data_IF_918428742184
#
_entry.id   IF_918428742184
#
_cell.length_a   1.000
_cell.length_b   1.000
_cell.length_c   1.000
_cell.angle_alpha   90.00
_cell.angle_beta   90.00
_cell.angle_gamma   90.00
#
_symmetry.space_group_name_H-M   'P 1'
#
loop_
_entity.id
_entity.type
_entity.pdbx_description
1 polymer ?
#
# COMPACT_ATOMS: atom_id res chain seq x y z
N UNK A 1 12.96 -14.07 -21.12
CA UNK A 1 13.73 -14.81 -21.50
C UNK A 1 14.17 -16.36 -20.95
N UNK A 2 13.27 -17.13 -20.58
CA UNK A 2 13.53 -18.69 -19.87
C UNK A 2 12.78 -19.80 -20.33
N UNK A 3 12.38 -19.24 -21.33
CA UNK A 3 11.33 -20.43 -22.30
C UNK A 3 12.18 -21.58 -22.98
N UNK A 4 13.51 -20.95 -23.73
CA UNK A 4 14.16 -21.40 -24.16
C UNK A 4 14.94 -22.91 -23.90
N UNK A 5 15.27 -23.08 -22.66
CA UNK A 5 15.58 -24.10 -21.87
C UNK A 5 14.36 -25.02 -21.89
N UNK A 6 13.11 -25.04 -22.32
CA UNK A 6 12.26 -26.37 -21.87
C UNK A 6 11.92 -26.91 -22.96
N UNK A 7 11.97 -26.11 -24.29
CA UNK A 7 12.09 -26.02 -25.73
C UNK A 7 13.34 -26.92 -26.07
N UNK A 8 14.00 -26.58 -25.47
CA UNK A 8 15.90 -26.96 -26.50
C UNK A 8 15.82 -28.62 -25.61
N UNK A 9 15.25 -29.16 -24.34
CA UNK A 9 14.94 -30.04 -23.47
C UNK A 9 13.99 -30.98 -24.32
N UNK A 10 13.10 -30.33 -24.68
CA UNK A 10 11.89 -31.16 -25.52
C UNK A 10 12.47 -31.51 -26.90
N UNK A 11 13.12 -30.63 -27.36
CA UNK A 11 13.66 -31.25 -28.82
C UNK A 11 14.65 -32.24 -28.81
N UNK A 12 15.66 -32.11 -27.43
CA UNK A 12 16.59 -33.20 -27.12
C UNK A 12 15.90 -34.90 -26.76
N UNK A 13 14.90 -34.70 -25.83
CA UNK A 13 14.37 -36.06 -25.37
C UNK A 13 13.44 -36.22 -26.95
N UNK A 14 13.22 -35.44 -27.89
CA UNK A 14 12.07 -35.94 -29.04
C UNK A 14 12.92 -36.40 -30.02
N UNK A 15 14.12 -35.52 -30.31
CA UNK A 15 15.37 -36.42 -31.03
C UNK A 15 16.23 -37.35 -30.69
N UNK A 16 16.36 -38.01 -29.64
CA UNK A 16 17.15 -39.00 -28.35
C UNK A 16 15.79 -40.23 -28.48
N UNK A 17 14.76 -39.90 -28.69
CA UNK A 17 13.09 -40.91 -28.69
C UNK A 17 13.44 -41.30 -30.38
N UNK A 18 13.52 -40.15 -31.00
CA UNK A 18 13.43 -40.85 -32.36
C UNK A 18 14.83 -41.61 -33.01
N UNK A 19 16.09 -41.70 -32.46
CA UNK A 19 17.06 -41.92 -33.04
C UNK A 19 17.24 -43.40 -32.46
N UNK A 20 16.55 -44.11 -30.74
CA UNK A 20 16.43 -44.93 -30.23
C UNK A 20 15.29 -45.79 -31.02
N UNK A 21 14.22 -45.03 -31.43
CA UNK A 21 13.32 -45.83 -32.27
C UNK A 21 13.85 -46.12 -33.74
N UNK A 22 14.58 -45.26 -34.25
CA UNK A 22 15.44 -45.78 -35.63
C UNK A 22 16.69 -46.07 -35.60
N UNK A 23 17.32 -46.65 -34.68
CA UNK A 23 18.26 -48.09 -34.06
C UNK A 23 17.70 -48.95 -33.53
N UNK A 24 15.82 -49.28 -33.22
CA UNK A 24 15.60 -50.18 -33.28
C UNK A 24 15.37 -51.14 -34.81
N UNK A 25 15.77 -52.54 -34.44
CA UNK A 25 15.23 -53.43 -35.80
C UNK A 25 14.38 -53.17 -35.81
N UNK A 26 14.05 -52.89 -37.23
CA UNK A 26 12.62 -52.18 -37.74
C UNK A 26 12.34 -54.02 -38.23
N UNK A 27 12.00 -55.20 -37.59
CA UNK A 27 11.42 -56.39 -37.70
C UNK A 27 9.43 -56.14 -37.44
N UNK A 28 9.18 -56.71 -38.45
CA UNK A 28 7.57 -56.67 -38.66
C UNK A 28 6.41 -56.91 -37.62
N UNK A 29 7.25 -56.76 -36.48
CA UNK A 29 6.25 -57.19 -34.88
C UNK A 29 6.58 -55.55 -34.18
N UNK A 30 6.92 -54.82 -34.09
CA UNK A 30 7.26 -53.85 -33.24
C UNK A 30 5.76 -53.27 -32.67
N UNK A 31 4.90 -53.10 -33.56
CA UNK A 31 3.97 -52.65 -33.05
C UNK A 31 2.80 -53.65 -33.14
N UNK A 32 3.22 -55.32 -32.86
CA UNK A 32 2.23 -56.52 -32.64
C UNK A 32 2.26 -56.61 -31.18
N UNK A 33 0.79 -55.83 -30.56
CA UNK A 33 0.72 -55.89 -29.48
C UNK A 33 -0.06 -57.34 -28.92
N UNK A 34 1.27 -58.19 -28.48
CA UNK A 34 1.36 -59.84 -28.36
C UNK A 34 0.26 -60.38 -27.05
N UNK A 35 0.18 -59.23 -25.94
CA UNK A 35 -0.17 -59.27 -24.55
C UNK A 35 -0.97 -57.71 -24.21
N UNK A 36 -1.72 -58.30 -23.07
CA UNK A 36 -2.72 -57.14 -22.87
C UNK A 36 -1.35 -56.34 -21.82
N UNK A 37 -0.44 -56.59 -20.95
CA UNK A 37 0.47 -56.27 -20.20
C UNK A 37 1.62 -55.20 -20.84
N UNK A 38 1.88 -55.59 -22.61
CA UNK A 38 2.71 -54.40 -22.67
C UNK A 38 1.65 -53.13 -23.23
N UNK A 39 1.00 -53.73 -23.23
CA UNK A 39 -0.68 -52.43 -23.84
C UNK A 39 -0.38 -51.17 -22.65
N UNK A 40 -0.69 -51.92 -21.52
CA UNK A 40 -0.61 -51.51 -20.06
C UNK A 40 0.86 -50.62 -19.76
N UNK A 41 1.94 -50.62 -19.94
CA UNK A 41 3.29 -50.70 -20.05
C UNK A 41 3.30 -49.31 -21.16
N UNK A 42 2.94 -49.35 -22.08
CA UNK A 42 2.88 -48.17 -23.18
C UNK A 42 1.76 -47.17 -22.28
N UNK A 43 1.07 -47.41 -22.01
CA UNK A 43 0.34 -46.48 -21.27
C UNK A 43 0.31 -46.24 -20.13
N UNK A 44 1.37 -46.47 -19.36
CA UNK A 44 1.72 -46.10 -17.77
C UNK A 44 3.34 -45.40 -18.10
N UNK A 45 3.80 -45.41 -19.41
CA UNK A 45 4.69 -44.52 -19.68
C UNK A 45 4.18 -43.15 -19.77
N UNK A 46 3.14 -43.40 -20.66
CA UNK A 46 2.92 -42.06 -21.49
C UNK A 46 2.12 -40.96 -20.18
N UNK A 47 1.60 -42.22 -19.38
CA UNK A 47 0.94 -41.29 -17.91
C UNK A 47 1.66 -41.10 -17.13
N UNK A 48 3.23 -41.43 -17.17
CA UNK A 48 4.31 -40.92 -15.98
C UNK A 48 4.71 -39.52 -16.69
N UNK A 49 4.96 -39.62 -18.07
CA UNK A 49 5.75 -38.58 -18.42
C UNK A 49 4.66 -37.16 -18.59
N UNK A 50 3.23 -37.47 -19.40
CA UNK A 50 2.26 -36.56 -18.60
C UNK A 50 2.75 -35.75 -17.32
N UNK A 51 2.47 -36.57 -16.26
CA UNK A 51 2.08 -36.51 -14.92
C UNK A 51 3.71 -35.43 -14.70
N UNK A 52 4.43 -35.96 -15.12
CA UNK A 52 5.64 -35.21 -15.15
C UNK A 52 5.91 -33.47 -15.69
N UNK A 53 5.42 -33.64 -16.85
CA UNK A 53 5.34 -32.24 -17.55
C UNK A 53 4.21 -31.08 -16.70
N UNK A 54 3.30 -32.00 -16.26
CA UNK A 54 2.13 -31.54 -15.92
C UNK A 54 3.01 -30.85 -14.21
N UNK A 55 3.61 -31.45 -13.76
CA UNK A 55 4.17 -31.02 -12.63
C UNK A 55 5.20 -30.09 -12.68
N UNK A 56 5.68 -29.89 -13.71
CA UNK A 56 6.83 -28.65 -14.22
C UNK A 56 6.14 -27.64 -14.31
N UNK A 57 5.46 -27.43 -14.93
CA UNK A 57 4.25 -26.21 -15.47
C UNK A 57 3.15 -25.75 -14.38
N UNK A 58 2.63 -26.73 -13.47
CA UNK A 58 1.71 -26.60 -12.08
C UNK A 58 2.97 -25.67 -11.10
N UNK A 59 4.44 -26.15 -10.80
CA UNK A 59 5.65 -25.48 -10.02
C UNK A 59 5.81 -23.78 -10.28
N UNK A 60 5.72 -24.09 -11.74
CA UNK A 60 6.14 -22.76 -12.54
C UNK A 60 4.94 -21.67 -12.36
N UNK A 61 3.60 -22.43 -12.71
CA UNK A 61 2.35 -21.41 -12.72
C UNK A 61 2.48 -21.29 -11.10
N UNK A 62 2.90 -21.85 -10.24
CA UNK A 62 2.46 -21.64 -8.91
C UNK A 62 3.49 -20.91 -8.47
N UNK A 63 4.75 -20.28 -9.05
CA UNK A 63 5.72 -19.63 -8.67
C UNK A 63 5.36 -18.17 -8.98
N UNK A 64 4.53 -17.90 -10.31
CA UNK A 64 4.34 -16.94 -10.88
C UNK A 64 3.00 -15.90 -9.92
N UNK A 65 1.78 -17.76 -9.86
CA UNK A 65 0.65 -16.95 -8.88
C UNK A 65 1.40 -16.33 -7.47
N UNK A 66 1.84 -16.96 -6.81
CA UNK A 66 2.65 -16.28 -5.54
C UNK A 66 3.14 -14.99 -5.40
N UNK A 67 3.88 -14.43 -7.07
CA UNK A 67 4.33 -13.30 -6.41
C UNK A 67 3.05 -12.07 -6.83
N UNK A 68 2.41 -12.94 -7.96
CA UNK A 68 1.20 -11.59 -8.64
C UNK A 68 0.15 -11.90 -7.60
N UNK A 69 -0.32 -13.08 -6.47
CA UNK A 69 -0.48 -12.57 -5.38
C UNK A 69 -0.33 -11.82 -4.25
N UNK A 70 0.79 -11.86 -4.09
CA UNK A 70 1.56 -10.49 -2.76
C UNK A 70 1.84 -9.37 -3.76
N UNK A 71 1.72 -9.11 -4.83
CA UNK A 71 1.70 -7.67 -5.26
C UNK A 71 0.72 -7.21 -5.37
N UNK A 72 -0.56 -8.31 -5.49
CA UNK A 72 -1.75 -7.63 -5.20
C UNK A 72 -2.36 -7.50 -3.84
N UNK A 73 -2.19 -8.69 -2.97
CA UNK A 73 -2.43 -8.01 -1.25
C UNK A 73 -1.40 -6.97 -0.98
N UNK A 74 0.05 -6.29 -1.36
CA UNK A 74 0.77 -5.19 -1.01
C UNK A 74 0.01 -4.07 -1.50
N UNK A 75 -0.32 -3.51 -3.04
CA UNK A 75 -1.01 -2.73 -3.27
C UNK A 75 -2.17 -2.86 -2.72
N UNK A 76 -3.02 -3.77 -2.44
CA UNK A 76 -4.27 -3.59 -1.81
C UNK A 76 -4.13 -2.96 -0.33
N UNK A 77 -3.14 -3.08 0.60
CA UNK A 77 -3.19 -2.43 1.51
C UNK A 77 -2.28 -1.46 1.63
N UNK A 78 -1.60 -1.18 1.18
CA UNK A 78 -1.23 0.43 0.70
C UNK A 78 -2.59 1.33 0.54
N UNK A 79 -3.39 0.73 -0.67
CA UNK A 79 -4.55 1.89 -1.03
C UNK A 79 -5.46 2.06 0.14
N UNK A 80 -5.84 0.93 0.59
CA UNK A 80 -6.42 1.11 2.13
C UNK A 80 -6.16 2.38 2.91
N UNK A 81 -4.91 1.64 2.90
CA UNK A 81 -4.47 2.54 4.36
C UNK A 81 -3.69 4.24 3.99
N UNK A 82 -3.93 4.34 2.53
CA UNK A 82 -3.88 5.32 2.04
C UNK A 82 -5.21 6.78 2.14
N UNK A 83 -6.30 5.30 1.91
CA UNK A 83 -7.37 6.09 2.05
C UNK A 83 -7.99 6.68 3.65
N UNK A 84 -7.12 5.14 4.55
CA UNK A 84 -7.42 5.63 5.89
C UNK A 84 -6.58 6.89 6.35
N UNK A 85 -5.19 7.17 5.73
CA UNK A 85 -4.64 8.32 6.13
C UNK A 85 -5.59 9.55 5.53
N UNK A 86 -6.49 9.42 4.47
CA UNK A 86 -7.02 10.38 4.02
C UNK A 86 -8.33 10.87 4.65
N UNK A 87 -9.14 10.32 5.82
CA UNK A 87 -9.64 10.05 6.49
C UNK A 87 -9.15 10.51 7.81
N UNK A 88 -8.47 10.29 8.66
CA UNK A 88 -7.51 10.76 9.64
C UNK A 88 -7.24 12.51 9.68
N UNK A 89 -6.50 12.49 8.79
CA UNK A 89 -6.24 13.88 8.07
C UNK A 89 -7.05 14.58 8.38
N UNK A 90 -9.02 14.27 7.75
CA UNK A 90 -10.03 15.23 7.54
C UNK A 90 -10.24 14.80 8.91
N UNK A 91 -10.26 14.10 9.64
CA UNK A 91 -11.09 14.26 11.29
C UNK A 91 -9.81 15.17 12.04
N UNK A 92 -8.52 14.85 11.80
CA UNK A 92 -7.35 16.55 12.03
C UNK A 92 -8.29 17.67 11.76
N UNK A 93 -8.78 17.97 11.18
CA UNK A 93 -9.17 19.60 9.87
C UNK A 93 -10.54 19.38 10.35
N UNK A 94 -11.25 18.60 11.26
CA UNK A 94 -12.63 19.12 11.60
C UNK A 94 -12.44 20.45 12.18
N UNK A 95 -13.43 21.46 11.93
CA UNK A 95 -13.34 22.73 13.32
C UNK A 95 -14.24 22.26 14.49
N UNK A 96 -15.22 20.94 14.44
CA UNK A 96 -15.85 20.76 15.60
C UNK A 96 -15.12 20.09 16.38
N UNK A 97 -14.92 20.51 17.76
CA UNK A 97 -13.87 19.74 18.67
C UNK A 97 -15.43 19.36 19.61
N UNK A 98 -15.22 17.74 19.64
CA UNK A 98 -16.34 17.37 20.73
C UNK A 98 -15.69 17.65 21.90
N UNK A 99 -16.79 17.31 22.98
CA UNK A 99 -16.51 17.48 24.55
C UNK A 99 -15.51 16.05 25.10
N UNK A 100 -15.23 15.43 24.29
CA UNK A 100 -14.46 14.02 24.68
C UNK A 100 -13.33 13.85 23.75
N UNK A 101 -12.96 15.46 23.10
CA UNK A 101 -11.28 15.24 22.47
C UNK A 101 -11.12 16.47 23.48
N UNK A 102 -11.61 17.08 24.16
CA UNK A 102 -11.11 18.29 24.82
C UNK A 102 -11.25 18.00 27.05
N UNK A 103 -11.59 16.77 26.66
CA UNK A 103 -12.08 16.61 28.38
C UNK A 103 -10.67 16.51 28.62
N UNK A 104 -10.27 16.38 30.15
CA UNK A 104 -9.42 16.30 30.73
C UNK A 104 -8.75 14.89 31.02
N UNK A 105 -7.32 14.86 31.19
CA UNK A 105 -7.30 13.28 31.35
C UNK A 105 -6.78 12.95 32.65
N UNK A 106 -7.17 11.88 33.05
CA UNK A 106 -6.76 11.43 34.52
C UNK A 106 -5.84 11.81 35.71
N UNK A 107 -6.27 13.16 36.67
CA UNK A 107 -4.64 13.09 37.63
C UNK A 107 -3.93 14.71 36.78
N UNK A 108 -4.97 15.28 35.83
CA UNK A 108 -4.78 16.32 35.08
C UNK A 108 -5.47 17.82 36.42
N UNK A 109 -4.55 18.64 36.71
CA UNK A 109 -4.82 19.47 37.75
C UNK A 109 -6.12 20.77 37.02
N UNK A 110 -7.18 20.82 37.77
CA UNK A 110 -8.31 21.54 37.18
C UNK A 110 -7.57 23.26 37.02
N UNK A 111 -7.75 23.66 36.38
CA UNK A 111 -7.06 25.09 36.10
C UNK A 111 -8.29 25.79 36.22
N UNK A 112 -8.08 27.13 37.45
CA UNK A 112 -9.35 28.13 37.41
C UNK A 112 -9.22 28.89 36.79
N UNK A 113 -8.47 29.71 36.12
CA UNK A 113 -8.76 30.20 34.78
C UNK A 113 -9.71 29.77 33.07
N UNK A 114 -10.89 30.07 33.20
CA UNK A 114 -11.39 29.51 32.06
C UNK A 114 -11.29 29.83 30.92
N UNK A 115 -10.38 30.85 30.12
CA UNK A 115 -9.45 31.04 29.51
C UNK A 115 -8.41 29.58 28.62
N UNK A 116 -7.68 29.83 30.05
CA UNK A 116 -6.41 28.75 29.91
C UNK A 116 -7.05 27.32 30.16
N UNK A 117 -8.37 27.24 30.41
CA UNK A 117 -8.96 25.99 30.30
C UNK A 117 -9.21 25.65 29.22
N UNK A 118 -9.86 26.60 28.43
CA UNK A 118 -10.25 26.23 26.92
C UNK A 118 -9.13 26.11 26.07
N UNK A 119 -8.31 27.08 26.25
CA UNK A 119 -7.17 26.59 25.72
C UNK A 119 -6.41 25.15 25.98
N UNK A 120 -6.48 24.77 26.66
CA UNK A 120 -5.90 23.73 27.23
C UNK A 120 -6.74 22.36 26.34
N UNK A 121 -8.03 22.44 26.50
CA UNK A 121 -9.00 21.67 25.82
C UNK A 121 -8.63 21.67 24.37
N UNK A 122 -8.51 22.95 23.90
CA UNK A 122 -7.58 22.79 22.18
C UNK A 122 -6.75 22.33 22.16
N UNK A 123 -5.59 22.72 22.65
CA UNK A 123 -4.61 21.51 22.40
C UNK A 123 -4.53 19.90 22.76
N UNK A 124 -5.40 19.37 23.86
CA UNK A 124 -5.81 17.89 24.05
C UNK A 124 -6.88 17.55 22.91
N UNK A 125 -7.48 18.19 22.45
CA UNK A 125 -8.07 17.89 21.32
C UNK A 125 -7.46 17.77 19.91
N UNK A 126 -6.30 18.24 19.64
CA UNK A 126 -5.61 18.46 18.50
C UNK A 126 -4.90 16.86 18.79
N UNK A 127 -4.31 17.16 20.45
CA UNK A 127 -3.09 15.76 20.77
C UNK A 127 -3.77 14.58 20.40
N UNK A 128 -5.02 14.55 20.94
CA UNK A 128 -5.85 13.18 20.86
C UNK A 128 -6.16 12.86 18.90
N UNK A 129 -5.93 14.04 18.07
CA UNK A 129 -6.28 13.86 16.86
C UNK A 129 -5.30 13.09 16.06
N UNK A 130 -4.22 14.08 16.95
CA UNK A 130 -2.97 14.01 16.18
C UNK A 130 -2.56 11.88 16.31
N UNK A 131 -2.87 11.82 17.52
CA UNK A 131 -2.25 10.80 18.39
C UNK A 131 -2.99 9.41 17.91
N UNK A 132 -4.35 9.15 16.95
CA UNK A 132 -5.74 8.73 16.27
C UNK A 132 -4.81 8.90 14.76
N UNK A 133 -4.13 9.28 14.50
CA UNK A 133 -3.79 9.60 13.08
C UNK A 133 -2.20 8.53 12.57
N UNK A 134 -1.21 8.65 13.93
CA UNK A 134 -0.12 8.47 14.09
C UNK A 134 0.07 6.80 13.78
N UNK A 135 -0.73 5.86 14.14
CA UNK A 135 -0.22 4.42 13.77
C UNK A 135 -0.69 4.27 12.60
N UNK A 136 -1.56 4.97 11.93
CA UNK A 136 -2.13 4.93 10.18
C UNK A 136 -0.92 5.55 9.71
N UNK A 137 -0.40 6.60 10.05
CA UNK A 137 0.91 7.04 9.19
C UNK A 137 1.96 6.31 9.26
N UNK A 138 2.05 5.25 10.30
CA UNK A 138 3.59 4.34 10.54
C UNK A 138 2.97 3.30 9.73
N UNK A 139 1.92 2.62 9.66
CA UNK A 139 1.72 1.41 8.98
C UNK A 139 1.84 1.67 7.64
N UNK A 140 1.24 3.23 6.82
CA UNK A 140 1.47 3.30 5.27
C UNK A 140 3.27 3.49 5.50
N UNK A 141 3.88 4.13 6.03
CA UNK A 141 4.96 3.91 5.95
C UNK A 141 5.74 2.83 6.09
N UNK A 142 5.67 2.00 6.63
CA UNK A 142 6.02 0.12 6.95
C UNK A 142 5.69 -0.16 5.40
N UNK A 143 4.18 -0.12 4.92
CA UNK A 143 4.01 -0.69 3.72
C UNK A 143 4.77 -0.10 2.68
N UNK A 144 5.27 1.16 2.69
CA UNK A 144 6.08 1.78 1.71
C UNK A 144 7.64 1.22 1.92
N UNK A 145 8.03 1.08 2.58
CA UNK A 145 9.26 0.39 2.65
C UNK A 145 9.13 -1.20 2.28
N UNK A 146 8.10 -1.93 2.53
CA UNK A 146 7.96 -3.06 1.77
C UNK A 146 7.97 -3.02 0.24
N UNK A 147 6.96 -1.98 -0.33
CA UNK A 147 7.03 -1.73 -1.37
C UNK A 147 8.65 -1.26 -2.16
N UNK A 148 8.63 -0.20 -1.57
CA UNK A 148 10.13 -0.11 -2.12
C UNK A 148 11.10 -1.00 -2.27
N UNK A 149 10.72 -2.37 -1.51
CA UNK A 149 12.02 -3.87 -1.75
C UNK A 149 11.64 -4.45 -2.79
N UNK A 150 10.01 -4.11 -3.52
CA UNK A 150 9.47 -4.89 -4.15
C UNK A 150 9.56 -4.40 -5.87
N UNK A 151 9.31 -3.04 -5.75
CA UNK A 151 8.74 -2.27 -6.99
C UNK A 151 9.70 -1.15 -7.07
N UNK A 152 10.68 -0.70 -6.36
CA UNK A 152 11.42 0.09 -6.36
C UNK A 152 10.76 1.57 -5.51
N UNK A 153 11.32 3.08 -5.83
CA UNK A 153 11.43 4.01 -5.00
C UNK A 153 10.34 4.85 -5.16
N UNK A 154 9.53 4.73 -6.49
CA UNK A 154 8.91 5.83 -7.10
C UNK A 154 7.40 5.87 -6.06
N UNK A 155 6.94 5.10 -5.47
CA UNK A 155 5.96 5.07 -4.81
C UNK A 155 6.05 6.03 -3.36
N UNK A 156 7.94 5.93 -3.18
CA UNK A 156 7.96 6.84 -1.87
C UNK A 156 7.97 7.76 -2.01
N UNK A 157 7.90 8.67 -3.19
CA UNK A 157 8.02 9.79 -3.51
C UNK A 157 6.95 10.59 -3.30
N UNK A 158 6.06 9.66 -4.47
CA UNK A 158 4.71 10.05 -4.36
C UNK A 158 4.13 9.91 -2.70
N UNK A 159 4.46 9.23 -1.67
CA UNK A 159 3.75 8.93 -0.20
C UNK A 159 4.54 10.37 -0.12
N UNK A 160 5.65 10.91 0.22
CA UNK A 160 6.60 11.58 0.85
C UNK A 160 5.77 13.62 0.49
N UNK A 161 5.30 13.10 -0.73
CA UNK A 161 4.46 14.08 -1.20
C UNK A 161 3.42 14.23 -0.39
N UNK A 162 2.73 13.38 0.11
CA UNK A 162 1.56 13.30 0.13
C UNK A 162 1.67 13.60 2.00
N UNK A 163 2.52 13.17 3.01
CA UNK A 163 2.87 13.13 3.62
C UNK A 163 3.56 15.00 4.21
N UNK A 164 4.00 15.82 3.41
CA UNK A 164 4.69 16.92 3.32
C UNK A 164 2.94 18.17 3.73
N UNK A 165 1.82 17.23 3.59
CA UNK A 165 0.31 18.02 3.38
C UNK A 165 -0.07 17.93 4.97
N UNK A 166 0.37 17.08 5.73
CA UNK A 166 0.06 16.82 6.99
C UNK A 166 1.39 18.05 7.77
N UNK A 167 2.62 17.88 7.21
CA UNK A 167 3.98 18.59 7.97
C UNK A 167 3.25 20.73 7.85
N UNK A 168 2.28 20.67 6.38
CA UNK A 168 1.71 21.56 6.53
C UNK A 168 0.67 22.25 7.38
N UNK A 169 -0.11 21.08 7.66
CA UNK A 169 -1.19 21.40 9.05
C UNK A 169 -1.02 21.47 10.57
N UNK A 170 0.65 20.36 10.63
CA UNK A 170 1.09 20.80 12.03
C UNK A 170 1.91 22.14 12.04
N UNK A 171 2.41 22.86 10.98
CA UNK A 171 3.00 24.30 11.17
C UNK A 171 1.91 25.04 11.79
N UNK A 172 1.33 24.76 10.38
CA UNK A 172 -0.37 25.98 10.18
C UNK A 172 -1.12 26.05 12.48
N UNK A 173 -1.24 24.51 12.52
CA UNK A 173 -1.82 24.34 14.08
C UNK A 173 -0.76 24.92 14.96
N UNK A 174 0.38 24.97 14.80
CA UNK A 174 1.12 25.46 15.88
C UNK A 174 1.36 27.22 16.16
N UNK A 175 1.04 27.44 15.01
CA UNK A 175 1.18 28.72 14.47
C UNK A 175 -0.30 29.37 15.09
N UNK A 176 -1.57 28.27 14.69
CA UNK A 176 -2.72 28.69 15.36
C UNK A 176 -3.03 28.91 17.16
N UNK A 177 -1.89 27.79 17.49
CA UNK A 177 -2.61 27.76 19.35
C UNK A 177 -1.62 28.52 19.51
N UNK A 178 -0.55 29.30 19.37
CA UNK A 178 0.34 30.36 19.92
C UNK A 178 -0.22 31.76 19.46
N UNK A 179 -0.98 31.49 18.51
CA UNK A 179 -2.26 33.07 18.41
C UNK A 179 -3.05 33.05 19.47
N UNK A 180 -3.09 31.67 19.80
CA UNK A 180 -4.81 31.73 21.11
C UNK A 180 -3.90 31.57 22.72
N UNK A 181 -2.98 31.61 22.75
CA UNK A 181 -2.19 31.23 23.43
C UNK A 181 -2.08 32.43 24.52
N UNK A 182 -3.37 32.34 25.99
CA UNK A 182 -3.77 33.26 26.60
C UNK A 182 -2.26 33.90 27.01
N UNK A 183 -1.16 32.69 27.34
CA UNK A 183 0.40 32.68 27.96
C UNK A 183 1.27 33.84 27.29
N UNK A 184 1.39 33.88 25.96
CA UNK A 184 1.94 34.15 24.88
C UNK A 184 2.46 35.60 24.89
N UNK A 185 3.54 36.66 24.69
CA UNK A 185 3.65 37.66 24.47
C UNK A 185 2.78 38.23 23.40
N UNK A 186 2.20 39.39 23.63
CA UNK A 186 1.12 40.54 22.37
C UNK A 186 2.43 40.32 20.82
N UNK A 187 3.39 40.53 20.76
CA UNK A 187 4.06 40.40 19.66
C UNK A 187 4.34 39.45 18.91
N UNK A 188 4.50 37.77 19.71
CA UNK A 188 4.22 36.34 19.41
C UNK A 188 3.08 36.48 18.76
N UNK A 189 1.69 36.89 19.37
CA UNK A 189 0.47 36.54 18.17
C UNK A 189 0.33 36.74 17.43
N UNK A 190 0.75 38.72 17.59
CA UNK A 190 1.05 39.01 15.90
C UNK A 190 1.45 38.38 15.22
N UNK A 191 2.93 38.37 15.17
CA UNK A 191 3.84 37.58 14.49
C UNK A 191 3.11 35.89 13.92
N UNK A 192 2.38 35.48 14.75
CA UNK A 192 2.22 34.25 14.22
C UNK A 192 0.54 34.23 13.65
N UNK A 193 0.04 35.18 13.86
CA UNK A 193 -1.57 35.52 12.96
C UNK A 193 -1.11 36.24 11.51
N UNK A 194 0.13 36.96 11.61
CA UNK A 194 0.20 37.29 10.25
C UNK A 194 0.97 35.85 9.39
N UNK A 195 1.63 34.86 9.79
CA UNK A 195 1.89 34.00 9.49
C UNK A 195 0.52 33.07 8.97
N UNK A 196 -0.13 32.77 9.65
CA UNK A 196 -1.63 32.40 9.26
C UNK A 196 -2.17 32.99 8.66
N UNK A 197 -2.53 34.34 7.93
CA UNK A 197 -3.18 35.55 6.88
C UNK A 197 -2.33 35.32 5.63
N UNK A 198 -1.14 34.97 5.54
CA UNK A 198 -0.19 34.73 4.59
C UNK A 198 -0.47 33.36 4.16
N UNK A 199 -0.70 32.18 4.62
CA UNK A 199 -0.96 30.97 4.19
C UNK A 199 -2.61 30.47 4.00
N UNK A 200 -2.38 29.71 2.61
CA UNK A 200 -4.01 28.79 2.70
C UNK A 200 -4.09 28.11 4.33
N UNK A 201 -5.56 28.35 4.45
CA UNK A 201 -6.22 27.77 5.65
C UNK A 201 -5.74 26.09 5.37
N UNK A 202 -5.02 25.65 6.13
CA UNK A 202 -4.76 23.99 6.35
C UNK A 202 -5.45 23.16 7.31
N UNK A 203 -5.70 24.01 8.32
CA UNK A 203 -6.15 23.22 9.31
C UNK A 203 -7.74 23.31 9.50
N UNK A 204 -8.80 24.45 8.83
CA UNK A 204 -10.16 23.80 8.75
C UNK A 204 -10.56 23.54 7.48
N UNK A 205 -11.61 22.49 7.60
CA UNK A 205 -12.00 22.04 6.60
C UNK A 205 -13.55 22.91 6.03
N UNK A 206 -13.79 23.26 4.66
CA UNK A 206 -14.87 24.25 4.31
C UNK A 206 -16.25 23.55 4.52
N UNK A 207 -15.78 21.93 4.54
CA UNK A 207 -17.25 20.90 4.51
C UNK A 207 -18.06 20.99 3.33
N UNK A 208 -17.34 21.92 2.11
CA UNK A 208 -18.20 22.15 0.58
C UNK A 208 -17.83 20.49 -0.16
N UNK A 209 -18.39 20.36 -0.76
CA UNK A 209 -18.61 18.98 -2.20
C UNK A 209 -17.38 19.08 -2.67
N UNK A 210 -16.98 20.47 -3.14
CA UNK A 210 -15.70 20.42 -3.76
C UNK A 210 -14.46 20.12 -3.35
N UNK A 211 -14.59 21.04 -1.92
CA UNK A 211 -13.17 21.09 -0.86
C UNK A 211 -12.60 22.20 -0.90
N UNK A 212 -11.71 22.69 -0.02
CA UNK A 212 -11.12 23.59 -0.25
C UNK A 212 -9.64 23.30 -1.18
N UNK A 213 -8.70 24.16 -0.97
CA UNK A 213 -7.33 24.34 -1.69
C UNK A 213 -6.84 22.82 -1.36
N UNK A 214 -6.64 23.22 -0.05
CA UNK A 214 -5.63 21.83 0.78
C UNK A 214 -6.34 20.53 0.69
N UNK A 215 -8.06 19.95 0.42
CA UNK A 215 -8.38 18.90 -0.25
C UNK A 215 -8.07 18.82 -1.45
N UNK A 216 -8.30 19.77 -2.28
CA UNK A 216 -8.23 19.38 -3.75
C UNK A 216 -6.62 18.80 -4.32
N UNK A 217 -5.54 19.22 -3.65
CA UNK A 217 -4.47 18.97 -3.03
C UNK A 217 -3.88 17.96 -2.62
N UNK A 218 -4.17 17.21 -1.49
CA UNK A 218 -4.44 15.73 -1.46
C UNK A 218 -5.29 15.02 -2.25
N UNK A 219 -6.69 14.94 -2.91
CA UNK A 219 -6.93 14.27 -3.89
C UNK A 219 -6.31 14.19 -4.98
N UNK A 220 -5.51 15.14 -5.57
CA UNK A 220 -4.77 14.81 -6.69
C UNK A 220 -2.93 14.31 -6.31
N UNK A 221 -2.37 14.46 -4.99
CA UNK A 221 -1.90 13.29 -4.76
C UNK A 221 -2.11 11.84 -4.44
N UNK A 222 -3.11 11.94 -4.12
CA UNK A 222 -3.75 10.43 -3.57
C UNK A 222 -3.97 9.74 -5.18
N UNK A 223 -4.30 10.38 -6.30
CA UNK A 223 -5.19 10.27 -7.41
C UNK A 223 -3.76 9.79 -8.08
N UNK A 224 -2.41 10.07 -7.75
CA UNK A 224 -0.87 9.50 -8.76
C UNK A 224 -0.86 8.02 -7.33
N UNK A 225 -0.99 7.89 -6.20
CA UNK A 225 -0.69 7.26 -5.74
C UNK A 225 -2.14 5.61 -6.13
N UNK A 226 -2.92 5.77 -6.45
CA UNK A 226 -3.65 5.45 -6.74
C UNK A 226 -3.78 4.48 -8.20
N UNK A 227 -3.35 5.84 -9.27
CA UNK A 227 -2.71 5.14 -10.55
C UNK A 227 -1.55 4.09 -10.61
N UNK A 228 -0.49 4.23 -9.42
CA UNK A 228 0.70 3.55 -9.45
C UNK A 228 0.27 2.28 -9.43
N UNK A 229 -0.70 2.62 -7.50
CA UNK A 229 -1.17 1.01 -7.20
C UNK A 229 -2.22 0.24 -8.31
N UNK A 230 -3.46 0.54 -8.87
CA UNK A 230 -4.26 0.29 -10.34
C UNK A 230 -3.65 -0.43 -11.18
N UNK A 231 -2.09 -0.62 -11.08
CA UNK A 231 -0.77 -1.00 -12.48
C UNK A 231 -0.80 -2.35 -11.42
N UNK A 232 -1.07 -2.41 -10.53
CA UNK A 232 -0.28 -3.65 -9.51
C UNK A 232 -1.62 -4.69 -8.93
N UNK A 233 -2.51 -4.07 -9.05
CA UNK A 233 -3.67 -4.49 -9.07
C UNK A 233 -4.58 -5.57 -10.22
N UNK A 234 -4.18 -5.07 -11.28
CA UNK A 234 -4.80 -5.48 -12.70
C UNK A 234 -3.72 -6.54 -13.41
N UNK A 235 -2.46 -6.24 -12.56
CA UNK A 235 -1.56 -7.76 -13.16
C UNK A 235 -1.72 -8.69 -12.55
#
# INVERSE_FOLDING_TARGET
MKIDWIVWLGCVLLFGAGVILGLAPAGDSFYKVENIHDFFEIIAAIATVTAVVVAVLSVNAWKSQMRDTADHDLARKILVSAYEYREAIKAIRSPVIMSYEASPEAGEKAVEDPKLESFRGECRAYQRRFSRAEPIRVRLLTYSLEAEVVWGEELKDYLIHLMRLETEISIFLRSHLIAQDPSSPDDSKKAHSEILLSKRDALMDDFSEEGDAFTQDMKKRLSKIEQFLKEKLIR
#
